data_IF_332044527637
#
_entry.id   IF_332044527637
#
_cell.length_a   1.000
_cell.length_b   1.000
_cell.length_c   1.000
_cell.angle_alpha   90.00
_cell.angle_beta   90.00
_cell.angle_gamma   90.00
#
_symmetry.space_group_name_H-M   'P 1'
#
loop_
_entity.id
_entity.type
_entity.pdbx_description
1 polymer ?
#
# COMPACT_ATOMS: atom_id res chain seq x y z
N UNK A 1 -47.19 -34.61 41.31
CA UNK A 1 -45.79 -34.60 41.45
C UNK A 1 -45.07 -33.34 39.78
N UNK A 2 -45.12 -32.24 40.32
CA UNK A 2 -44.95 -31.24 38.67
C UNK A 2 -43.69 -30.71 38.72
N UNK A 3 -42.71 -31.78 37.82
CA UNK A 3 -41.37 -31.45 37.24
C UNK A 3 -41.34 -30.47 36.53
N UNK A 4 -40.80 -28.83 37.04
CA UNK A 4 -40.78 -27.34 35.96
C UNK A 4 -39.16 -28.16 35.40
N UNK A 5 -38.98 -28.22 33.69
CA UNK A 5 -38.05 -28.29 32.90
C UNK A 5 -37.81 -27.06 32.70
N UNK A 6 -36.79 -26.45 33.27
CA UNK A 6 -35.93 -24.67 33.26
C UNK A 6 -35.05 -24.83 31.86
N UNK A 7 -35.88 -24.54 30.67
CA UNK A 7 -35.19 -24.19 29.46
C UNK A 7 -34.10 -23.18 30.28
N UNK A 8 -32.82 -23.54 29.90
CA UNK A 8 -31.83 -22.41 29.87
C UNK A 8 -31.14 -22.23 28.20
N UNK A 9 -31.88 -21.33 27.78
CA UNK A 9 -31.56 -20.56 26.79
C UNK A 9 -30.13 -19.77 26.96
N UNK A 10 -28.85 -20.92 26.12
CA UNK A 10 -27.95 -19.83 26.02
C UNK A 10 -27.75 -18.99 24.38
N UNK A 11 -28.03 -17.74 25.30
CA UNK A 11 -27.82 -16.57 24.22
C UNK A 11 -26.41 -16.55 23.75
N UNK A 12 -25.70 -17.76 22.57
CA UNK A 12 -24.29 -17.14 22.28
C UNK A 12 -24.51 -15.59 21.26
N UNK A 13 -23.65 -14.55 21.64
CA UNK A 13 -23.40 -13.46 21.37
C UNK A 13 -22.21 -13.23 20.24
N UNK A 14 -22.74 -13.60 19.04
CA UNK A 14 -21.96 -13.09 17.91
C UNK A 14 -21.17 -12.09 18.13
N UNK A 15 -19.97 -11.60 18.63
CA UNK A 15 -19.24 -10.53 18.42
C UNK A 15 -18.63 -10.21 16.99
N UNK A 16 -19.31 -9.61 16.58
CA UNK A 16 -19.00 -9.17 15.06
C UNK A 16 -17.82 -7.67 15.18
N UNK A 17 -16.33 -8.82 15.02
CA UNK A 17 -15.54 -7.85 14.91
C UNK A 17 -15.31 -6.91 13.55
N UNK A 18 -15.94 -5.39 13.17
CA UNK A 18 -15.87 -4.40 12.49
C UNK A 18 -14.41 -4.95 11.56
N UNK A 19 -14.08 -5.47 10.82
CA UNK A 19 -12.65 -5.33 10.45
C UNK A 19 -12.42 -3.75 9.72
N UNK A 20 -11.90 -3.15 10.56
CA UNK A 20 -11.72 -1.47 10.06
C UNK A 20 -10.42 -1.43 8.85
N UNK A 21 -11.14 -1.09 7.72
CA UNK A 21 -9.97 -0.91 6.37
C UNK A 21 -8.98 0.36 7.12
N UNK A 22 -7.41 -0.25 7.08
CA UNK A 22 -6.66 0.30 7.86
C UNK A 22 -6.09 0.46 6.80
N UNK A 23 -5.03 2.04 6.62
CA UNK A 23 -4.72 2.49 5.91
C UNK A 23 -3.31 1.33 5.74
N UNK A 24 -2.71 0.77 3.88
CA UNK A 24 -1.90 0.16 3.96
C UNK A 24 -0.73 0.90 3.71
N UNK A 25 0.71 0.32 4.22
CA UNK A 25 1.83 1.12 4.04
C UNK A 25 2.40 -0.19 3.23
N UNK A 26 3.20 0.08 1.80
CA UNK A 26 4.06 0.05 0.41
C UNK A 26 5.13 0.33 0.34
N UNK A 27 6.48 -0.43 0.62
CA UNK A 27 7.96 0.50 0.48
C UNK A 27 8.42 -0.36 -0.80
N UNK A 28 9.12 0.30 -1.33
CA UNK A 28 10.23 -0.08 -2.38
C UNK A 28 11.69 0.60 -2.33
N UNK A 29 12.62 0.02 -2.79
CA UNK A 29 13.71 0.28 -2.70
C UNK A 29 14.30 0.26 -5.13
N UNK A 30 14.44 1.59 -5.13
CA UNK A 30 14.67 2.23 -6.74
C UNK A 30 15.98 2.10 -6.76
N UNK A 31 16.33 1.11 -8.24
CA UNK A 31 17.18 1.11 -8.61
C UNK A 31 17.18 0.74 -9.89
N UNK A 32 18.50 1.00 -10.81
CA UNK A 32 18.52 1.06 -12.03
C UNK A 32 18.57 -0.90 -12.51
N UNK A 33 19.25 -1.23 -11.83
CA UNK A 33 18.81 -3.02 -12.12
C UNK A 33 17.21 -3.34 -12.59
N UNK A 34 17.02 -2.66 -11.93
CA UNK A 34 14.98 -3.20 -11.56
C UNK A 34 14.34 -2.17 -12.79
N UNK A 35 15.47 -1.55 -13.59
CA UNK A 35 13.97 -1.32 -14.57
C UNK A 35 14.16 -1.71 -16.14
N UNK A 36 13.24 -1.07 -16.70
CA UNK A 36 12.83 -2.26 -17.86
C UNK A 36 12.97 -1.54 -19.17
N UNK A 37 13.99 -1.25 -19.94
CA UNK A 37 15.42 -2.56 -19.91
C UNK A 37 16.49 -2.00 -18.87
N UNK A 38 16.91 -2.98 -17.52
CA UNK A 38 17.74 -2.77 -16.74
C UNK A 38 18.71 -1.79 -17.39
N UNK A 39 19.29 -0.82 -16.71
CA UNK A 39 20.27 -0.26 -16.96
C UNK A 39 21.53 -0.42 -15.69
N UNK A 40 22.63 0.61 -15.91
CA UNK A 40 23.25 0.34 -15.00
C UNK A 40 23.76 1.76 -13.97
N UNK A 41 22.66 2.22 -14.12
CA UNK A 41 22.73 3.70 -13.13
C UNK A 41 23.10 3.80 -11.40
N UNK A 42 24.03 3.79 -10.85
CA UNK A 42 24.62 3.72 -9.48
C UNK A 42 23.70 4.85 -8.51
N UNK A 43 22.71 4.87 -9.00
CA UNK A 43 21.44 5.84 -8.30
C UNK A 43 20.76 4.78 -7.32
N UNK A 44 20.22 5.30 -6.09
CA UNK A 44 19.61 4.72 -5.60
C UNK A 44 18.84 5.43 -4.28
N UNK A 45 17.31 5.16 -4.35
CA UNK A 45 16.07 5.65 -4.01
C UNK A 45 15.34 4.54 -3.36
N UNK A 46 14.47 5.30 -2.40
CA UNK A 46 13.45 4.43 -1.49
C UNK A 46 12.62 5.32 -1.14
N UNK A 47 10.95 4.60 -1.43
CA UNK A 47 9.87 5.11 -1.53
C UNK A 47 8.93 4.21 -0.14
N UNK A 48 7.79 5.42 -0.11
CA UNK A 48 7.33 4.62 1.32
C UNK A 48 5.59 5.35 0.47
N UNK A 49 4.63 4.54 0.09
CA UNK A 49 3.40 5.00 -0.07
C UNK A 49 2.87 4.15 0.71
N UNK A 50 1.33 4.94 1.07
CA UNK A 50 0.23 5.10 1.84
C UNK A 50 -0.77 4.90 1.57
N UNK A 51 -1.59 4.10 1.32
CA UNK A 51 -2.71 3.97 0.67
C UNK A 51 -3.87 3.72 1.61
N UNK A 52 -4.91 4.35 1.55
CA UNK A 52 -6.29 4.70 2.52
C UNK A 52 -7.83 4.99 1.43
N UNK A 53 -8.15 3.91 0.96
CA UNK A 53 -9.59 3.85 0.11
C UNK A 53 -10.76 4.09 0.95
N UNK A 54 -10.97 4.15 2.35
CA UNK A 54 -11.64 4.55 3.19
C UNK A 54 -11.61 5.69 3.14
N UNK A 55 -10.75 6.79 3.50
CA UNK A 55 -10.53 8.07 3.22
C UNK A 55 -9.97 9.05 2.15
N UNK A 56 -10.02 7.70 1.15
CA UNK A 56 -9.43 8.14 -0.15
C UNK A 56 -8.42 8.99 -0.61
N UNK A 57 -6.79 8.57 0.39
CA UNK A 57 -5.47 8.88 0.75
C UNK A 57 -4.49 8.07 -0.03
N UNK A 58 -3.79 9.16 -0.82
CA UNK A 58 -2.50 8.23 -1.38
C UNK A 58 -1.38 9.72 -0.74
N UNK A 59 -0.71 9.60 -0.10
CA UNK A 59 0.53 9.58 0.66
C UNK A 59 1.50 8.95 -0.24
N UNK A 60 2.56 9.80 -0.77
CA UNK A 60 3.89 9.29 -1.42
C UNK A 60 5.05 10.14 -0.82
N UNK A 61 5.76 8.68 -0.11
CA UNK A 61 7.20 9.56 0.43
C UNK A 61 8.39 9.21 -0.72
N UNK A 62 9.14 9.77 -0.77
CA UNK A 62 10.74 9.51 -2.00
C UNK A 62 11.81 10.34 -1.49
N UNK A 63 12.77 9.39 -1.71
CA UNK A 63 14.43 9.96 -1.28
C UNK A 63 14.57 8.96 -2.70
N UNK A 64 15.67 9.74 -3.13
CA UNK A 64 17.13 9.57 -4.33
C UNK A 64 17.77 10.33 -3.47
N UNK A 65 19.21 9.45 -4.62
CA UNK A 65 20.89 9.74 -4.83
C UNK A 65 21.61 9.45 -5.62
N UNK A 66 22.03 10.37 -6.33
CA UNK A 66 23.65 9.69 -7.28
C UNK A 66 22.62 9.56 -8.92
N UNK A 67 21.34 10.07 -9.02
CA UNK A 67 21.17 10.17 -10.22
C UNK A 67 22.63 10.89 -11.54
N UNK A 68 22.66 10.26 -12.53
CA UNK A 68 23.40 10.50 -13.81
C UNK A 68 23.66 11.83 -14.31
N UNK A 69 22.30 12.21 -14.74
CA UNK A 69 21.53 13.83 -15.17
C UNK A 69 20.67 13.85 -14.07
N UNK A 70 20.06 15.25 -14.05
CA UNK A 70 18.73 15.81 -13.51
C UNK A 70 17.37 14.98 -13.53
N UNK A 71 17.00 15.05 -12.62
CA UNK A 71 15.57 14.65 -12.66
C UNK A 71 14.78 14.94 -13.59
N UNK A 72 13.79 14.66 -13.92
CA UNK A 72 12.83 14.72 -14.85
C UNK A 72 11.24 14.59 -14.80
N UNK A 73 10.83 13.81 -13.89
CA UNK A 73 9.69 12.84 -14.13
C UNK A 73 9.52 11.60 -12.53
N UNK A 74 8.70 12.21 -12.09
CA UNK A 74 8.10 10.53 -11.12
C UNK A 74 6.96 10.25 -11.17
N UNK A 75 6.67 9.24 -11.04
CA UNK A 75 4.99 8.38 -10.91
C UNK A 75 5.24 7.34 -10.55
N UNK A 76 4.05 6.41 -10.13
CA UNK A 76 3.41 5.33 -9.77
C UNK A 76 2.76 4.30 -10.92
N UNK A 77 3.52 3.56 -11.79
CA UNK A 77 2.69 2.61 -12.52
C UNK A 77 1.72 1.57 -12.11
N UNK A 78 0.94 1.28 -13.01
CA UNK A 78 0.37 0.34 -12.43
C UNK A 78 -0.99 -0.27 -13.76
N UNK A 79 -1.22 -1.30 -13.79
CA UNK A 79 -0.70 -2.77 -12.99
C UNK A 79 0.17 -3.37 -13.97
N UNK A 80 1.05 -4.22 -13.48
CA UNK A 80 1.38 -5.37 -14.79
C UNK A 80 0.89 -6.37 -14.63
N UNK A 81 1.03 -7.26 -15.55
CA UNK A 81 0.53 -8.57 -15.27
C UNK A 81 1.38 -9.67 -15.44
N UNK A 82 2.01 -9.43 -14.27
CA UNK A 82 3.28 -10.07 -13.31
C UNK A 82 3.62 -9.39 -12.31
N UNK A 83 3.18 -10.08 -11.29
CA UNK A 83 4.27 -9.27 -9.61
C UNK A 83 5.59 -9.44 -9.84
N UNK A 84 6.42 -8.38 -9.74
CA UNK A 84 7.81 -7.28 -9.28
C UNK A 84 7.98 -7.63 -10.53
N UNK A 85 7.80 -7.53 -11.85
CA UNK A 85 8.15 -7.67 -13.53
C UNK A 85 7.38 -6.81 -13.94
N UNK A 86 7.81 -6.66 -15.10
CA UNK A 86 7.21 -6.33 -16.81
C UNK A 86 7.29 -4.62 -16.29
N UNK A 87 5.94 -3.94 -17.21
CA UNK A 87 5.85 -2.83 -17.36
C UNK A 87 4.37 -2.55 -17.21
N UNK A 88 4.01 -1.27 -16.95
CA UNK A 88 2.70 -0.55 -16.73
C UNK A 88 2.46 0.82 -17.32
N UNK A 89 1.52 0.98 -17.19
CA UNK A 89 1.06 2.65 -17.44
C UNK A 89 1.16 3.42 -16.63
N UNK A 90 1.56 4.75 -16.68
CA UNK A 90 1.25 5.22 -15.62
C UNK A 90 -0.54 5.50 -14.66
N UNK A 91 -0.38 5.56 -13.83
CA UNK A 91 -1.65 5.61 -12.65
C UNK A 91 -1.98 7.04 -12.38
N UNK A 92 -0.65 7.62 -11.67
CA UNK A 92 -1.11 8.72 -10.87
C UNK A 92 -0.99 9.79 -11.41
N UNK A 93 -0.90 11.08 -11.12
CA UNK A 93 -1.12 12.44 -12.11
C UNK A 93 -0.05 12.21 -12.75
N UNK A 94 -0.07 12.64 -13.71
CA UNK A 94 0.58 13.25 -15.51
C UNK A 94 1.06 15.13 -15.62
N UNK A 95 1.91 15.41 -15.75
CA UNK A 95 3.05 14.64 -16.44
C UNK A 95 4.07 14.18 -15.33
N UNK A 96 3.99 14.62 -13.91
CA UNK A 96 5.11 13.99 -12.95
C UNK A 96 3.91 14.54 -11.70
N UNK A 97 4.70 13.77 -9.92
CA UNK A 97 3.62 14.56 -9.19
C UNK A 97 3.99 15.74 -9.32
N UNK A 98 2.90 16.49 -8.55
CA UNK A 98 3.04 17.66 -8.31
C UNK A 98 3.92 18.34 -7.11
N UNK A 99 5.14 19.27 -7.39
CA UNK A 99 5.86 19.18 -6.81
C UNK A 99 6.88 18.52 -6.76
N UNK A 100 7.31 17.61 -7.44
CA UNK A 100 8.38 16.23 -7.62
C UNK A 100 9.59 17.33 -7.52
N UNK A 101 11.00 17.38 -7.38
CA UNK A 101 12.01 17.91 -6.94
C UNK A 101 12.57 17.74 -9.10
N UNK A 102 12.61 18.30 -9.34
CA UNK A 102 12.92 18.30 -11.43
C UNK A 102 14.12 19.07 -11.17
N UNK A 103 14.89 18.65 -12.23
CA UNK A 103 16.43 19.23 -12.47
C UNK A 103 17.34 19.31 -11.33
N UNK A 104 17.60 17.91 -10.37
CA UNK A 104 18.37 17.56 -8.99
C UNK A 104 19.13 16.11 -9.46
N UNK A 105 19.85 16.13 -9.11
CA UNK A 105 20.50 14.34 -9.38
C UNK A 105 20.34 13.72 -7.18
N UNK A 106 19.90 14.39 -6.69
CA UNK A 106 18.90 13.39 -5.70
C UNK A 106 18.24 14.81 -5.01
N UNK A 107 17.44 14.11 -3.97
CA UNK A 107 16.28 14.99 -3.86
C UNK A 107 14.98 14.24 -2.36
N UNK A 108 14.05 14.64 -1.55
CA UNK A 108 13.71 13.63 -1.30
C UNK A 108 11.85 14.99 -1.60
N UNK A 109 10.77 13.72 -1.49
CA UNK A 109 9.69 14.60 -2.01
C UNK A 109 8.31 13.99 -0.86
N UNK A 110 7.52 14.37 -0.78
CA UNK A 110 6.21 14.01 0.19
C UNK A 110 5.12 15.14 -0.26
N UNK A 111 4.30 14.09 -0.88
CA UNK A 111 3.17 14.76 -0.65
C UNK A 111 1.93 13.77 -0.40
N UNK A 112 0.56 14.11 -0.56
CA UNK A 112 -0.69 13.81 -0.06
C UNK A 112 -1.53 14.03 -1.15
N UNK A 113 -2.11 13.11 -1.77
CA UNK A 113 -3.27 13.13 -2.74
C UNK A 113 -4.88 12.61 -2.60
N UNK A 114 -5.35 13.56 -2.67
CA UNK A 114 -7.30 13.16 -2.79
C UNK A 114 -7.16 12.37 -4.03
N UNK A 115 -7.81 10.79 -3.71
CA UNK A 115 -7.88 10.04 -4.45
C UNK A 115 -9.42 9.93 -5.40
N UNK A 116 -10.18 10.50 -4.71
CA UNK A 116 -11.79 11.11 -4.52
C UNK A 116 -11.65 11.97 -6.10
N UNK A 117 -10.15 12.53 -6.27
CA UNK A 117 -10.55 13.91 -7.24
C UNK A 117 -9.67 13.16 -8.68
N UNK A 118 -10.33 13.63 -9.73
CA UNK A 118 -9.87 12.99 -10.69
C UNK A 118 -8.29 13.23 -11.41
N UNK A 119 -7.96 14.34 -10.62
CA UNK A 119 -6.50 14.94 -10.89
C UNK A 119 -5.50 14.36 -10.45
N UNK A 120 -5.73 13.81 -9.26
CA UNK A 120 -4.68 12.17 -8.69
C UNK A 120 -4.82 11.76 -9.76
N UNK A 121 -4.70 11.54 -10.88
CA UNK A 121 -4.63 10.19 -11.54
C UNK A 121 -4.78 10.84 -13.30
N UNK A 122 -3.75 9.56 -13.95
CA UNK A 122 -3.82 9.74 -15.52
C UNK A 122 -5.04 9.48 -16.00
N UNK A 123 -5.62 10.04 -16.51
CA UNK A 123 -6.93 10.28 -17.30
C UNK A 123 -6.68 8.76 -18.54
N UNK A 124 -5.90 8.78 -18.87
CA UNK A 124 -5.55 7.17 -19.51
C UNK A 124 -5.80 5.97 -18.69
N UNK A 125 -5.93 5.71 -17.41
CA UNK A 125 -5.87 4.80 -16.03
C UNK A 125 -6.97 4.94 -15.61
N UNK A 126 -7.95 5.96 -15.38
CA UNK A 126 -9.12 6.09 -15.58
C UNK A 126 -10.11 5.69 -16.50
N UNK A 127 -10.17 6.40 -17.65
CA UNK A 127 -10.41 5.33 -18.46
C UNK A 127 -10.67 4.04 -18.90
N UNK A 128 -9.19 3.47 -18.79
CA UNK A 128 -9.22 1.75 -18.61
C UNK A 128 -9.92 1.09 -17.64
N UNK A 129 -10.13 2.33 -16.42
CA UNK A 129 -11.25 1.30 -15.39
C UNK A 129 -12.58 2.00 -14.86
N UNK A 130 -12.93 2.36 -15.83
CA UNK A 130 -14.39 2.41 -16.10
C UNK A 130 -14.74 4.08 -15.87
N UNK A 131 -13.18 5.10 -15.86
CA UNK A 131 -14.01 6.28 -16.03
C UNK A 131 -13.88 6.96 -15.18
N UNK A 132 -14.07 6.08 -13.72
CA UNK A 132 -14.30 6.90 -12.74
C UNK A 132 -13.03 6.74 -11.55
N UNK A 133 -13.26 7.49 -10.60
CA UNK A 133 -12.39 7.89 -9.61
C UNK A 133 -12.08 6.67 -9.16
N UNK A 134 -13.11 5.88 -8.25
CA UNK A 134 -13.46 4.88 -7.72
C UNK A 134 -12.72 3.15 -8.27
N UNK A 135 -13.33 3.32 -9.77
CA UNK A 135 -12.80 2.54 -10.27
C UNK A 135 -11.23 2.04 -10.62
N UNK A 136 -10.74 3.53 -10.39
CA UNK A 136 -9.29 3.48 -10.77
C UNK A 136 -8.48 3.22 -9.45
N UNK A 137 -9.05 3.80 -8.09
CA UNK A 137 -8.94 3.40 -6.45
C UNK A 137 -8.96 1.71 -7.09
N UNK A 138 -9.88 1.18 -6.76
CA UNK A 138 -10.20 -0.13 -6.71
C UNK A 138 -8.83 -1.32 -7.60
N UNK A 139 -8.99 -0.61 -8.65
CA UNK A 139 -8.07 -1.50 -9.41
C UNK A 139 -6.57 -1.16 -8.52
N UNK A 140 -6.21 0.31 -8.65
CA UNK A 140 -4.79 0.45 -8.05
C UNK A 140 -4.58 -0.09 -6.75
N UNK A 141 -5.50 -0.25 -5.79
CA UNK A 141 -5.43 -1.07 -4.71
C UNK A 141 -5.49 -2.46 -4.90
N UNK A 142 -6.07 -2.73 -6.12
CA UNK A 142 -5.47 -4.52 -6.14
C UNK A 142 -4.41 -4.68 -6.72
N UNK A 143 -3.49 -4.09 -7.80
CA UNK A 143 -1.92 -3.69 -8.38
C UNK A 143 -1.12 -3.43 -6.67
N UNK A 144 -1.56 -2.63 -6.81
CA UNK A 144 -0.43 -2.90 -5.12
C UNK A 144 -0.69 -4.11 -4.09
N UNK A 145 -1.87 -4.63 -4.19
CA UNK A 145 -1.97 -5.87 -3.08
C UNK A 145 -1.27 -7.01 -3.84
N UNK A 146 -1.26 -7.01 -4.97
CA UNK A 146 -0.76 -7.93 -6.04
C UNK A 146 0.58 -7.71 -6.35
N UNK A 147 1.36 -6.58 -5.79
CA UNK A 147 3.14 -5.85 -6.05
C UNK A 147 2.57 -6.00 -7.83
N UNK A 148 1.80 -5.74 -8.37
CA UNK A 148 1.92 -5.55 -9.59
C UNK A 148 2.08 -3.61 -10.00
N UNK A 149 2.26 -2.97 -8.88
CA UNK A 149 2.86 -1.44 -9.12
C UNK A 149 3.61 -0.73 -8.77
N UNK A 150 4.70 -0.37 -9.32
CA UNK A 150 5.93 0.18 -9.30
C UNK A 150 5.80 1.97 -9.30
N UNK A 151 7.25 2.49 -8.48
CA UNK A 151 7.49 3.90 -8.65
C UNK A 151 8.54 3.94 -9.10
N UNK A 152 8.54 4.93 -10.18
CA UNK A 152 10.38 5.47 -10.57
C UNK A 152 10.25 6.64 -10.89
N UNK A 153 11.41 6.96 -10.70
CA UNK A 153 12.10 8.63 -11.24
C UNK A 153 12.88 8.58 -12.68
N UNK A 154 12.76 9.36 -13.66
CA UNK A 154 13.03 10.00 -14.99
C UNK A 154 14.43 10.60 -14.57
N UNK A 155 15.08 10.76 -15.50
CA UNK A 155 16.32 11.59 -15.76
C UNK A 155 16.60 12.03 -17.00
N UNK A 156 17.27 13.26 -17.62
CA UNK A 156 18.09 13.47 -18.50
C UNK A 156 18.80 12.50 -19.81
N UNK A 157 19.18 11.39 -18.50
CA UNK A 157 20.37 10.41 -19.20
C UNK A 157 19.09 9.29 -18.94
N UNK A 158 18.20 9.06 -18.83
CA UNK A 158 17.12 7.83 -18.91
C UNK A 158 15.80 8.39 -18.89
N UNK A 159 15.14 9.07 -20.14
CA UNK A 159 14.17 9.46 -20.30
C UNK A 159 13.10 8.31 -19.80
N UNK A 160 13.02 7.22 -20.26
CA UNK A 160 11.98 6.06 -19.77
C UNK A 160 12.05 5.40 -18.22
N UNK A 161 12.73 6.37 -17.23
CA UNK A 161 13.25 5.64 -16.18
C UNK A 161 14.56 5.48 -15.61
N UNK A 162 15.15 6.20 -14.70
CA UNK A 162 16.27 5.31 -14.32
C UNK A 162 16.74 4.97 -13.21
N UNK A 163 15.53 4.53 -12.05
CA UNK A 163 15.68 3.80 -11.48
C UNK A 163 14.32 3.58 -10.82
N UNK A 164 13.75 2.45 -10.47
CA UNK A 164 12.86 1.91 -10.22
C UNK A 164 12.76 0.75 -8.94
N UNK A 165 11.18 0.67 -8.15
CA UNK A 165 11.07 -0.58 -7.69
C UNK A 165 9.60 -0.65 -7.63
N UNK A 166 9.19 -2.03 -7.15
CA UNK A 166 7.91 -2.31 -6.99
C UNK A 166 7.42 -2.37 -6.03
N UNK A 167 6.40 -1.95 -5.74
CA UNK A 167 6.05 -1.76 -4.05
C UNK A 167 5.11 -2.62 -3.65
N UNK A 168 6.13 -3.37 -2.49
CA UNK A 168 5.11 -4.31 -1.79
C UNK A 168 5.22 -4.16 -0.26
N UNK A 169 3.54 -4.66 -0.12
CA UNK A 169 3.10 -4.51 1.24
C UNK A 169 4.10 -4.18 2.22
N UNK A 170 4.26 -3.49 3.32
CA UNK A 170 5.15 -3.36 4.02
C UNK A 170 4.30 -4.68 5.43
N UNK A 171 5.52 -5.47 6.35
CA UNK A 171 5.14 -5.82 7.25
C UNK A 171 3.99 -5.28 8.43
N UNK A 172 2.65 -5.34 8.42
CA UNK A 172 1.94 -4.90 9.64
C UNK A 172 2.59 -5.51 10.93
N UNK A 173 3.11 -4.82 11.93
CA UNK A 173 3.20 -4.98 13.09
C UNK A 173 1.68 -6.00 13.87
N UNK A 174 1.68 -7.45 13.71
CA UNK A 174 0.56 -8.24 14.77
C UNK A 174 0.31 -7.30 15.45
N UNK A 175 -0.85 -6.95 15.67
CA UNK A 175 -1.69 -5.91 16.57
C UNK A 175 -1.00 -7.24 18.24
N UNK A 176 -1.16 -6.56 19.06
CA UNK A 176 -0.83 -6.87 20.59
C UNK A 176 -2.20 -8.38 20.93
N UNK A 177 -2.68 -8.56 19.75
CA UNK A 177 -4.65 -9.29 19.93
C UNK A 177 -3.49 -10.73 20.31
N UNK A 178 -2.10 -10.77 19.60
CA UNK A 178 -1.58 -12.14 20.02
C UNK A 178 -0.94 -12.06 21.30
N UNK A 179 -0.62 -11.41 21.73
CA UNK A 179 -0.06 -11.17 22.85
C UNK A 179 -1.45 -11.25 24.09
N UNK A 180 -2.33 -10.71 23.67
CA UNK A 180 -3.45 -10.73 24.49
C UNK A 180 -4.21 -12.15 23.96
N UNK A 181 -4.37 -13.15 23.52
CA UNK A 181 -5.18 -13.82 23.25
C UNK A 181 -3.66 -15.67 24.45
N UNK A 182 -2.41 -14.62 23.69
CA UNK A 182 -1.56 -15.81 24.47
C UNK A 182 -1.37 -15.69 26.17
N UNK A 183 -2.08 -14.09 26.74
CA UNK A 183 -2.40 -14.01 28.17
C UNK A 183 -3.82 -14.20 28.82
N UNK A 184 -4.57 -14.03 27.66
CA UNK A 184 -5.92 -14.10 28.36
C UNK A 184 -6.79 -15.58 28.15
N UNK A 185 -6.01 -16.68 27.50
CA UNK A 185 -6.50 -18.02 27.96
C UNK A 185 -6.30 -18.54 28.77
N UNK A 186 -4.93 -18.42 29.41
CA UNK A 186 -4.06 -18.96 30.66
C UNK A 186 -4.76 -18.19 31.82
N UNK A 187 -5.12 -17.12 32.23
CA UNK A 187 -5.76 -16.62 33.07
C UNK A 187 -7.48 -16.88 33.09
N UNK A 188 -8.37 -17.52 32.16
CA UNK A 188 -9.63 -17.76 31.88
C UNK A 188 -9.41 -19.07 32.22
N UNK A 189 -8.36 -19.86 32.12
CA UNK A 189 -8.20 -21.54 32.38
C UNK A 189 -7.42 -21.46 33.88
N UNK A 190 -7.19 -20.89 34.11
CA UNK A 190 -7.03 -20.82 36.16
C UNK A 190 -8.25 -20.50 36.44
N UNK A 191 -8.97 -19.23 36.02
CA UNK A 191 -10.44 -19.01 37.12
C UNK A 191 -11.38 -19.88 36.55
N UNK A 192 -11.72 -20.74 35.70
CA UNK A 192 -12.59 -21.89 35.49
C UNK A 192 -11.60 -23.23 36.32
N UNK A 193 -10.76 -23.28 36.75
CA UNK A 193 -9.98 -24.18 38.16
C UNK A 193 -10.11 -23.81 39.16
N UNK A 194 -10.39 -22.64 39.62
CA UNK A 194 -10.54 -22.07 41.06
C UNK A 194 -12.30 -22.36 41.19
N UNK A 195 -13.08 -22.10 39.93
CA UNK A 195 -14.20 -22.54 40.36
C UNK A 195 -14.62 -23.91 40.56
N UNK A 196 -13.68 -25.16 40.24
CA UNK A 196 -14.41 -26.30 40.48
C UNK A 196 -13.70 -26.97 41.74
N UNK A 197 -12.89 -26.05 42.93
CA UNK A 197 -12.56 -26.31 43.89
C UNK A 197 -13.29 -25.89 45.31
N UNK A 198 -14.71 -25.14 44.61
CA UNK A 198 -15.17 -24.80 45.69
C UNK A 198 -16.15 -25.18 45.54
#
# INVERSE_FOLDING_TARGET
>A
MNQRIRNCTAAAALLLTAITASATNYTAILTGPQESPPNTSPAIGAAVVKFDTASHILEVDVAFSGLILPSTLSHIHCCTTTPGAGVAGVATEVPTFGGFPMGVTSGAYTNTYNTSLTASWNPAFLTSHGGTTAGAEAAFAAGLNAGEAYLNIHSERYPGGEIRGFLAAAPVPEPATIAMLGLGLPAVLLMARRRRKM
#
